data_IF_980620154158
#
_entry.id   IF_980620154158
#
_cell.length_a   1.000
_cell.length_b   1.000
_cell.length_c   1.000
_cell.angle_alpha   90.00
_cell.angle_beta   90.00
_cell.angle_gamma   90.00
#
_symmetry.space_group_name_H-M   'P 1'
#
loop_
_entity.id
_entity.type
_entity.pdbx_description
1 polymer ?
#
# COMPACT_ATOMS: atom_id res chain seq x y z
N UNK A 1 22.04 0.40 -15.30
CA UNK A 1 21.76 1.45 -15.17
C UNK A 1 21.04 2.32 -14.09
N UNK A 2 21.77 2.90 -13.23
CA UNK A 2 20.88 3.68 -12.53
C UNK A 2 20.09 5.04 -13.05
N UNK A 3 19.12 5.56 -12.26
CA UNK A 3 18.35 6.67 -12.62
C UNK A 3 17.71 7.36 -11.39
N UNK A 4 17.31 9.11 -11.32
CA UNK A 4 16.22 9.84 -10.49
C UNK A 4 15.01 9.60 -11.36
N UNK A 5 14.08 10.18 -10.64
CA UNK A 5 12.75 10.30 -11.54
C UNK A 5 12.74 11.92 -10.62
N UNK A 6 11.80 12.64 -11.31
CA UNK A 6 11.34 14.26 -11.21
C UNK A 6 11.31 14.23 -9.67
N UNK A 7 11.00 13.33 -9.00
CA UNK A 7 10.73 13.57 -7.25
C UNK A 7 11.68 13.22 -6.21
N UNK A 8 13.23 12.89 -6.99
CA UNK A 8 14.19 12.68 -6.23
C UNK A 8 14.63 14.09 -5.50
N UNK A 9 15.11 14.73 -5.76
CA UNK A 9 15.37 16.36 -5.21
C UNK A 9 14.64 16.38 -3.79
N UNK A 10 12.67 16.36 -4.30
CA UNK A 10 12.09 16.79 -3.36
C UNK A 10 11.99 16.05 -2.15
N UNK A 11 12.18 14.63 -2.67
CA UNK A 11 12.28 13.50 -1.43
C UNK A 11 13.66 13.52 -0.63
N UNK A 12 14.50 13.57 -1.18
CA UNK A 12 16.11 13.11 -0.38
C UNK A 12 16.84 14.83 -1.36
N UNK A 13 16.38 15.95 -0.21
CA UNK A 13 17.07 17.56 -0.42
C UNK A 13 18.40 17.35 -0.21
N UNK A 14 19.31 18.09 -0.28
CA UNK A 14 20.78 18.51 -0.81
C UNK A 14 21.58 17.00 -0.88
N UNK A 15 23.09 17.45 -0.20
CA UNK A 15 24.33 16.28 0.04
C UNK A 15 23.33 15.05 1.43
N UNK A 16 22.39 14.44 0.67
CA UNK A 16 22.41 13.46 1.70
C UNK A 16 23.30 12.48 2.04
N UNK A 17 24.15 11.98 3.01
CA UNK A 17 24.85 11.01 3.40
C UNK A 17 24.28 10.39 4.18
N UNK A 18 24.72 8.91 3.09
CA UNK A 18 23.98 7.39 3.56
C UNK A 18 25.04 6.78 4.71
N UNK A 19 24.62 6.77 5.77
CA UNK A 19 25.65 6.33 7.11
C UNK A 19 25.18 4.82 7.44
N UNK A 20 24.03 4.84 8.03
CA UNK A 20 23.57 3.87 8.31
C UNK A 20 22.45 3.22 7.75
N UNK A 21 22.47 1.67 7.87
CA UNK A 21 21.85 0.90 6.67
C UNK A 21 21.50 -0.35 7.50
N UNK A 22 20.29 -0.16 7.23
CA UNK A 22 18.99 -1.54 8.51
C UNK A 22 18.30 -2.63 7.06
N UNK A 23 18.20 -3.58 7.21
CA UNK A 23 17.61 -4.67 6.68
C UNK A 23 15.98 -5.04 6.97
N UNK A 24 15.34 -4.61 6.44
CA UNK A 24 13.90 -5.36 7.07
C UNK A 24 13.69 -6.56 7.22
N UNK A 25 14.34 -7.30 6.70
CA UNK A 25 13.70 -8.91 6.44
C UNK A 25 13.93 -8.83 4.81
N UNK A 26 13.36 -10.06 4.90
CA UNK A 26 13.25 -11.11 3.30
C UNK A 26 11.44 -11.04 3.16
N UNK A 27 11.05 -10.52 2.42
CA UNK A 27 9.86 -10.56 1.66
C UNK A 27 9.86 -11.68 0.79
N UNK A 28 8.57 -12.12 -0.01
CA UNK A 28 8.90 -13.26 -0.54
C UNK A 28 9.51 -12.96 -1.86
N UNK A 29 9.60 -11.71 -2.57
CA UNK A 29 10.14 -11.47 -3.76
C UNK A 29 11.34 -10.27 -3.86
N UNK A 30 11.43 -9.58 -2.71
CA UNK A 30 11.73 -8.74 -2.31
C UNK A 30 13.13 -8.57 -1.15
N UNK A 31 14.11 -8.15 -1.35
CA UNK A 31 14.83 -7.47 -0.25
C UNK A 31 14.88 -6.19 0.09
N UNK A 32 14.17 -5.71 1.18
CA UNK A 32 14.27 -4.13 1.42
C UNK A 32 15.24 -3.78 2.65
N UNK A 33 15.86 -2.56 1.97
CA UNK A 33 16.89 -1.77 2.81
C UNK A 33 16.49 -0.86 3.15
N UNK A 34 16.54 -0.40 4.11
CA UNK A 34 16.28 1.36 4.42
C UNK A 34 17.90 1.81 4.77
N UNK A 35 17.77 2.89 4.85
CA UNK A 35 19.17 3.86 4.60
C UNK A 35 18.75 5.40 5.68
N UNK A 36 19.29 5.66 6.69
CA UNK A 36 19.42 6.45 7.57
C UNK A 36 17.66 6.57 8.09
N UNK A 37 17.19 5.54 8.06
CA UNK A 37 15.63 5.78 8.65
C UNK A 37 14.89 6.75 7.37
N UNK A 38 15.39 7.29 6.45
CA UNK A 38 14.44 8.31 5.62
C UNK A 38 14.81 7.17 4.01
N UNK A 39 15.28 6.45 3.04
CA UNK A 39 15.31 5.78 2.30
C UNK A 39 14.67 4.09 2.38
N UNK A 40 14.16 3.46 1.68
CA UNK A 40 14.02 2.58 1.15
C UNK A 40 14.36 1.87 -0.16
N UNK A 41 15.30 1.19 0.19
CA UNK A 41 15.13 0.43 -1.53
C UNK A 41 14.89 -1.40 -1.55
N UNK A 42 13.99 -1.19 -2.31
CA UNK A 42 13.19 -2.87 -2.44
C UNK A 42 14.51 -3.21 -3.71
N UNK A 43 14.92 -4.26 -3.34
CA UNK A 43 15.98 -4.96 -4.34
C UNK A 43 15.24 -6.60 -5.22
N UNK A 44 14.50 -6.14 -6.30
CA UNK A 44 14.09 -7.36 -6.86
C UNK A 44 14.94 -8.55 -7.28
N UNK A 45 14.42 -9.79 -6.49
CA UNK A 45 15.53 -10.84 -6.31
C UNK A 45 15.17 -12.26 -6.97
N UNK A 46 13.63 -11.76 -8.05
CA UNK A 46 13.66 -12.91 -9.25
C UNK A 46 13.50 -11.39 -10.85
N UNK A 47 14.61 -11.75 -11.16
CA UNK A 47 14.76 -10.77 -12.49
C UNK A 47 13.95 -10.98 -13.63
N UNK A 48 12.93 -10.25 -14.27
CA UNK A 48 12.03 -11.14 -14.96
C UNK A 48 12.57 -10.14 -16.52
N UNK A 49 12.10 -10.11 -17.97
CA UNK A 49 12.25 -9.48 -18.99
C UNK A 49 11.26 -8.55 -19.23
N UNK A 50 11.43 -7.30 -18.86
CA UNK A 50 10.30 -5.79 -18.63
C UNK A 50 10.31 -5.72 -17.00
N UNK A 51 9.52 -4.59 -17.08
CA UNK A 51 9.39 -3.83 -15.95
C UNK A 51 8.77 -4.97 -14.58
N UNK A 52 9.13 -5.01 -13.44
CA UNK A 52 8.38 -5.89 -12.49
C UNK A 52 7.00 -4.73 -12.05
N UNK A 53 5.98 -5.15 -12.03
CA UNK A 53 4.84 -5.19 -12.06
C UNK A 53 4.76 -3.66 -10.80
N UNK A 54 5.57 -3.82 -9.75
CA UNK A 54 5.46 -3.14 -8.42
C UNK A 54 5.87 -1.72 -8.75
N UNK A 55 7.16 -2.18 -9.38
CA UNK A 55 7.88 -0.76 -10.28
C UNK A 55 7.34 -0.25 -10.89
N UNK A 56 7.06 -0.70 -12.09
CA UNK A 56 6.27 -0.14 -13.14
C UNK A 56 4.86 1.16 -12.47
N UNK A 57 4.34 0.54 -11.94
CA UNK A 57 2.83 0.59 -11.67
C UNK A 57 3.18 1.57 -10.57
N UNK A 58 4.18 2.02 -9.80
CA UNK A 58 4.46 3.13 -9.08
C UNK A 58 5.28 3.78 -9.67
N UNK A 59 6.11 3.84 -10.60
CA UNK A 59 7.23 4.78 -11.42
C UNK A 59 5.54 5.62 -12.01
N UNK A 60 5.10 5.15 -13.05
CA UNK A 60 3.91 5.57 -13.77
C UNK A 60 3.23 6.80 -12.60
N UNK A 61 2.40 6.04 -11.80
CA UNK A 61 1.69 7.15 -10.80
C UNK A 61 2.92 7.96 -10.01
N UNK A 62 4.01 7.94 -10.10
CA UNK A 62 4.43 9.28 -9.43
C UNK A 62 5.27 10.22 -10.74
N UNK A 63 5.22 9.56 -11.98
CA UNK A 63 5.97 10.49 -12.67
C UNK A 63 5.00 10.98 -13.77
N UNK A 64 2.89 10.10 -14.03
CA UNK A 64 2.43 10.55 -14.97
C UNK A 64 1.06 11.07 -14.05
N UNK A 65 0.77 10.70 -13.03
CA UNK A 65 -0.37 11.39 -12.69
C UNK A 65 0.03 11.93 -11.34
N UNK A 66 -1.35 13.11 -10.54
CA UNK A 66 -1.54 12.97 -9.31
C UNK A 66 -1.55 12.53 -7.91
N UNK A 67 -1.61 11.41 -8.01
CA UNK A 67 -1.69 10.53 -7.17
C UNK A 67 -0.66 10.79 -6.14
N UNK A 68 -0.81 10.60 -5.11
CA UNK A 68 0.05 10.93 -3.42
C UNK A 68 -0.30 9.89 -2.99
N UNK A 69 -1.17 9.27 -2.63
CA UNK A 69 -1.01 8.16 -1.60
C UNK A 69 -0.35 6.66 -1.70
N UNK A 70 0.96 7.09 -2.12
CA UNK A 70 1.81 6.31 -2.10
C UNK A 70 3.58 7.09 -1.51
N UNK A 71 4.38 5.67 -1.38
CA UNK A 71 5.85 6.46 -1.68
C UNK A 71 5.97 6.37 -2.64
N UNK A 72 6.81 7.96 -3.38
CA UNK A 72 6.86 8.28 -4.72
C UNK A 72 7.82 7.36 -4.97
N UNK A 73 8.32 7.38 -6.29
CA UNK A 73 9.82 5.73 -6.69
C UNK A 73 10.88 7.78 -6.88
N UNK A 74 11.18 7.52 -6.27
CA UNK A 74 12.80 8.90 -6.50
C UNK A 74 13.57 8.13 -7.60
N UNK A 75 13.65 6.93 -7.74
CA UNK A 75 14.50 6.51 -8.36
C UNK A 75 15.01 4.83 -8.46
N UNK A 76 15.67 4.31 -9.42
CA UNK A 76 15.40 2.89 -9.64
C UNK A 76 17.30 2.69 -10.47
N UNK A 77 17.42 0.87 -10.32
CA UNK A 77 18.29 0.38 -11.23
C UNK A 77 17.90 -0.08 -12.34
N UNK A 78 17.68 -0.22 -13.47
CA UNK A 78 17.37 -1.34 -14.34
C UNK A 78 18.46 -2.33 -14.90
N UNK A 79 18.88 -3.41 -15.36
CA UNK A 79 19.60 -3.69 -16.44
C UNK A 79 19.24 -3.64 -17.69
N UNK A 80 19.65 -3.01 -18.53
CA UNK A 80 19.69 -3.13 -20.54
C UNK A 80 20.66 -3.99 -20.88
N UNK A 81 20.35 -4.88 -21.59
CA UNK A 81 20.98 -6.57 -21.92
C UNK A 81 20.27 -7.00 -23.26
N UNK A 82 21.03 -6.95 -24.67
CA UNK A 82 20.33 -7.38 -26.04
C UNK A 82 18.82 -6.55 -26.17
N UNK A 83 19.13 -5.45 -25.85
CA UNK A 83 17.86 -4.57 -26.53
C UNK A 83 16.68 -5.06 -25.74
N UNK A 84 16.59 -5.65 -24.45
CA UNK A 84 15.78 -6.55 -23.00
C UNK A 84 16.25 -5.31 -21.61
N UNK A 85 15.04 -4.73 -21.02
CA UNK A 85 14.92 -4.40 -20.02
C UNK A 85 15.10 -5.41 -18.92
N UNK A 86 15.00 -4.63 -17.44
CA UNK A 86 14.66 -5.68 -16.15
C UNK A 86 14.93 -4.59 -14.96
N UNK A 87 13.89 -4.66 -14.12
CA UNK A 87 14.04 -3.84 -13.06
C UNK A 87 14.79 -4.55 -11.78
N UNK A 88 16.23 -3.84 -11.65
CA UNK A 88 16.62 -4.51 -10.35
C UNK A 88 16.56 -4.01 -8.94
N UNK A 89 16.05 -2.61 -9.26
CA UNK A 89 15.66 -1.86 -7.84
C UNK A 89 14.73 -0.89 -8.01
N UNK A 90 14.56 -0.67 -6.79
CA UNK A 90 13.33 0.60 -6.79
C UNK A 90 13.94 1.58 -5.28
N UNK A 91 13.69 2.96 -5.58
CA UNK A 91 14.14 3.73 -4.38
C UNK A 91 13.24 4.71 -4.24
N UNK A 92 12.58 4.18 -2.79
CA UNK A 92 11.47 5.32 -2.53
C UNK A 92 11.78 6.36 -0.84
N UNK A 93 11.16 6.94 -0.26
CA UNK A 93 11.47 7.39 0.87
C UNK A 93 10.63 6.23 1.89
N UNK A 94 11.36 6.10 3.30
CA UNK A 94 10.87 5.38 4.01
C UNK A 94 9.78 6.05 4.78
N UNK A 95 8.93 5.46 4.86
CA UNK A 95 7.99 5.22 5.57
C UNK A 95 7.50 4.57 6.85
N UNK A 96 8.04 5.32 8.02
CA UNK A 96 7.53 4.79 9.29
C UNK A 96 6.18 4.60 9.47
N UNK A 97 6.18 2.83 10.26
CA UNK A 97 4.20 2.54 10.16
C UNK A 97 4.63 1.94 11.49
N UNK A 98 3.60 1.83 12.62
CA UNK A 98 3.28 1.02 13.46
C UNK A 98 3.17 -0.63 13.07
N UNK A 99 2.83 -0.69 11.88
CA UNK A 99 2.48 -2.62 11.28
C UNK A 99 1.92 -2.03 9.72
N UNK A 100 1.90 -3.44 9.17
CA UNK A 100 1.14 -3.42 8.08
C UNK A 100 -0.29 -3.49 8.09
N UNK A 101 -1.12 -3.45 6.97
CA UNK A 101 -2.52 -3.03 6.84
C UNK A 101 -2.95 -4.19 7.31
N UNK A 102 -2.36 -5.55 6.99
CA UNK A 102 -3.25 -7.14 7.09
C UNK A 102 -3.09 -7.26 8.76
N UNK A 103 -2.04 -7.10 9.55
CA UNK A 103 -2.13 -7.43 10.94
C UNK A 103 -3.45 -6.22 11.27
N UNK A 104 -3.15 -4.96 10.77
CA UNK A 104 -4.63 -3.91 11.07
C UNK A 104 -5.83 -4.87 10.77
N UNK A 105 -6.15 -4.97 9.86
CA UNK A 105 -7.41 -6.08 9.69
C UNK A 105 -7.69 -7.12 10.43
N UNK A 106 -6.57 -7.93 10.89
CA UNK A 106 -6.39 -8.97 11.71
C UNK A 106 -7.10 -8.56 13.35
N UNK A 107 -6.79 -7.52 13.97
CA UNK A 107 -6.83 -7.02 15.08
C UNK A 107 -7.78 -6.61 15.19
N UNK A 108 -8.86 -5.82 14.26
CA UNK A 108 -9.91 -4.68 13.78
C UNK A 108 -10.57 -6.15 13.91
N UNK A 109 -10.80 -7.45 13.13
CA UNK A 109 -11.89 -8.28 13.05
C UNK A 109 -11.87 -9.20 14.42
N UNK A 110 -10.61 -9.36 15.20
CA UNK A 110 -10.73 -10.38 16.54
C UNK A 110 -11.44 -8.92 17.51
N UNK A 111 -10.90 -8.02 17.72
CA UNK A 111 -11.81 -6.57 18.16
C UNK A 111 -13.09 -6.83 17.79
N UNK A 112 -13.69 -6.90 16.65
CA UNK A 112 -14.85 -6.82 16.60
C UNK A 112 -15.63 -7.92 16.97
N UNK A 113 -14.95 -9.46 16.62
CA UNK A 113 -15.58 -10.39 17.35
C UNK A 113 -15.57 -10.38 18.94
N UNK A 114 -15.02 -9.83 19.39
CA UNK A 114 -14.99 -10.10 21.10
C UNK A 114 -15.95 -9.47 21.34
N UNK A 115 -16.16 -7.89 20.69
CA UNK A 115 -17.42 -7.31 21.19
C UNK A 115 -18.57 -7.94 20.67
N UNK A 116 -18.65 -8.41 19.52
CA UNK A 116 -20.00 -9.23 18.93
C UNK A 116 -20.58 -10.18 20.07
N UNK A 117 -19.22 -10.63 20.27
CA UNK A 117 -19.67 -12.03 21.48
C UNK A 117 -20.28 -11.63 22.86
N UNK A 118 -19.87 -10.30 23.12
CA UNK A 118 -20.76 -10.04 24.58
C UNK A 118 -21.97 -9.52 24.21
N UNK A 119 -22.71 -8.82 23.19
CA UNK A 119 -23.80 -8.53 22.80
C UNK A 119 -24.76 -8.88 22.51
N UNK A 120 -25.90 -9.40 23.36
CA UNK A 120 -27.00 -10.20 23.27
C UNK A 120 -27.16 -10.84 21.53
N UNK A 121 -27.44 -11.63 21.44
CA UNK A 121 -27.94 -12.30 20.24
C UNK A 121 -28.80 -11.82 18.85
N UNK A 122 -30.29 -10.80 19.95
CA UNK A 122 -31.49 -10.50 19.51
C UNK A 122 -30.99 -9.06 19.14
N UNK A 123 -30.12 -8.56 19.37
CA UNK A 123 -29.70 -6.82 19.01
C UNK A 123 -29.29 -6.11 17.81
N UNK A 124 -28.69 -7.19 17.01
CA UNK A 124 -27.88 -6.98 15.78
C UNK A 124 -28.27 -7.99 14.76
N UNK A 125 -29.02 -8.41 13.93
CA UNK A 125 -29.39 -8.79 12.75
C UNK A 125 -29.93 -8.34 11.80
N UNK A 126 -29.50 -7.21 10.94
CA UNK A 126 -29.74 -6.37 9.83
C UNK A 126 -30.59 -7.17 8.54
N UNK A 127 -29.72 -8.23 8.08
CA UNK A 127 -29.60 -8.74 7.03
C UNK A 127 -30.37 -10.05 7.29
N UNK A 128 -30.59 -10.70 8.75
CA UNK A 128 -31.43 -12.29 8.76
C UNK A 128 -32.69 -12.23 8.21
N UNK A 129 -32.40 -13.01 7.27
CA UNK A 129 -34.02 -13.65 6.29
C UNK A 129 -33.23 -13.11 4.90
N UNK A 130 -32.07 -12.14 4.89
CA UNK A 130 -32.12 -11.59 3.16
C UNK A 130 -30.99 -12.33 2.75
N UNK A 131 -30.94 -12.25 1.41
CA UNK A 131 -29.98 -13.36 0.15
C UNK A 131 -29.24 -12.00 -0.20
N UNK A 132 -28.10 -12.14 -0.36
CA UNK A 132 -26.96 -11.30 -0.35
C UNK A 132 -27.02 -10.17 -1.19
N UNK A 133 -27.79 -10.07 -2.20
CA UNK A 133 -28.20 -9.12 -2.96
C UNK A 133 -29.07 -8.29 -2.57
N UNK A 134 -29.97 -8.67 -1.85
CA UNK A 134 -30.56 -7.82 -0.65
C UNK A 134 -30.19 -7.34 0.09
N UNK A 135 -29.58 -7.98 1.01
CA UNK A 135 -28.77 -7.34 1.85
C UNK A 135 -27.53 -6.21 1.35
N UNK A 136 -26.42 -6.56 0.27
CA UNK A 136 -26.16 -5.01 -0.21
C UNK A 136 -26.42 -4.03 -0.58
N UNK A 137 -27.65 -4.31 -1.34
CA UNK A 137 -28.55 -3.66 -1.55
C UNK A 137 -29.22 -2.60 -0.26
N UNK A 138 -29.45 -3.13 0.80
CA UNK A 138 -30.16 -2.63 2.19
C UNK A 138 -28.72 -1.64 2.91
N UNK A 139 -26.98 -2.38 2.48
CA UNK A 139 -26.61 -1.88 3.65
C UNK A 139 -25.85 0.18 3.78
N UNK A 140 -26.40 0.43 2.52
CA UNK A 140 -26.03 2.32 2.92
C UNK A 140 -27.21 2.49 3.85
N UNK A 141 -28.04 1.98 3.77
CA UNK A 141 -29.35 2.33 4.84
C UNK A 141 -29.28 1.72 6.11
N UNK A 142 -28.62 1.14 6.76
CA UNK A 142 -28.41 0.44 8.08
C UNK A 142 -27.03 1.21 8.86
N UNK A 143 -27.23 1.88 10.11
CA UNK A 143 -26.34 2.15 10.51
C UNK A 143 -25.71 1.50 11.30
N UNK A 144 -24.10 1.37 11.07
CA UNK A 144 -23.30 0.28 12.33
C UNK A 144 -23.44 0.87 13.42
N UNK A 145 -23.77 -0.33 14.51
CA UNK A 145 -23.90 -0.37 15.99
C UNK A 145 -22.42 0.17 16.32
N UNK A 146 -22.68 1.77 17.55
CA UNK A 146 -21.16 2.18 18.22
C UNK A 146 -20.08 0.57 18.49
N UNK A 147 -20.55 -0.11 18.85
CA UNK A 147 -19.37 -1.18 19.20
C UNK A 147 -18.99 -1.86 18.40
N UNK A 148 -19.12 -1.22 16.75
CA UNK A 148 -17.95 -1.80 15.69
C UNK A 148 -16.79 -1.31 15.83
N UNK A 149 -16.53 0.21 16.32
CA UNK A 149 -15.33 0.96 16.97
C UNK A 149 -15.33 1.30 15.55
N UNK A 150 -14.30 2.28 16.03
CA UNK A 150 -13.38 3.20 15.08
C UNK A 150 -12.75 2.70 13.62
N UNK A 151 -12.46 1.95 13.65
CA UNK A 151 -11.78 0.85 12.11
C UNK A 151 -12.70 1.23 11.10
N UNK A 152 -13.83 1.32 11.28
CA UNK A 152 -14.76 1.34 10.01
C UNK A 152 -14.44 2.83 8.93
N UNK A 153 -13.71 3.92 9.89
CA UNK A 153 -13.45 4.71 9.39
C UNK A 153 -11.75 4.64 8.33
N UNK A 154 -10.83 3.65 8.98
CA UNK A 154 -9.80 3.63 8.71
C UNK A 154 -10.11 2.97 7.10
N UNK A 155 -11.06 1.57 7.06
CA UNK A 155 -11.61 0.89 6.27
C UNK A 155 -12.06 1.63 4.99
N UNK A 156 -13.17 2.90 5.43
CA UNK A 156 -13.50 3.47 4.51
C UNK A 156 -12.65 4.44 3.76
N UNK A 157 -11.04 4.95 4.46
CA UNK A 157 -10.44 5.83 4.30
C UNK A 157 -9.72 4.79 2.80
N UNK A 158 -9.48 3.32 3.40
CA UNK A 158 -8.65 2.58 2.44
C UNK A 158 -9.57 2.33 0.93
N UNK A 159 -11.10 2.17 1.05
CA UNK A 159 -11.99 2.24 -0.04
C UNK A 159 -11.79 3.18 -1.11
N UNK A 160 -11.90 4.55 -0.32
CA UNK A 160 -11.60 6.00 -0.73
C UNK A 160 -9.82 5.69 -1.85
N UNK A 161 -8.87 5.68 -0.99
CA UNK A 161 -7.57 6.06 -1.73
C UNK A 161 -7.52 4.69 -2.85
N UNK A 162 -8.17 3.57 -2.78
CA UNK A 162 -7.86 2.60 -3.83
C UNK A 162 -9.07 2.97 -4.67
N UNK A 163 -10.19 4.01 -4.43
CA UNK A 163 -10.93 4.38 -6.17
C UNK A 163 -9.83 5.69 -6.64
N UNK A 164 -9.08 6.50 -5.68
CA UNK A 164 -8.56 6.99 -6.37
C UNK A 164 -7.15 6.69 -7.05
N UNK A 165 -6.77 5.47 -6.63
CA UNK A 165 -5.61 4.97 -7.16
C UNK A 165 -5.99 4.62 -8.56
N UNK A 166 -7.54 3.37 -8.77
CA UNK A 166 -7.99 3.11 -9.94
C UNK A 166 -8.28 4.01 -11.08
N UNK A 167 -8.79 5.71 -10.61
CA UNK A 167 -9.05 6.67 -11.09
C UNK A 167 -7.78 6.59 -11.69
N UNK A 168 -6.53 7.02 -11.13
CA UNK A 168 -5.33 7.76 -11.34
C UNK A 168 -5.07 6.63 -12.64
N UNK A 169 -5.28 5.42 -12.20
CA UNK A 169 -4.89 4.47 -13.45
C UNK A 169 -5.28 4.56 -14.87
N UNK A 170 -6.58 5.05 -14.76
CA UNK A 170 -7.43 5.28 -15.57
C UNK A 170 -7.31 6.20 -16.47
N UNK A 171 -6.58 7.40 -16.09
CA UNK A 171 -6.13 8.45 -16.56
C UNK A 171 -4.90 8.27 -17.59
N UNK A 172 -4.98 8.70 -19.03
CA UNK A 172 -3.97 8.40 -19.89
C UNK A 172 -3.73 10.16 -19.71
#
# INVERSE_FOLDING_TARGET
EAFATRAFDRVFPGDTTWSAVRFLGLEQSNSSVVLNEQALIKLFRRIEDGDNPDFAVSLHLTEHTGFTALAPVAGGIRLERDGRTAALAMLQPYLASDGDGWQFALDSAAAFAAARHEQPEAQWRPFAGMDLFTAAAAWPTIEAPAWCGDDLAAFAALGARTAELHLALASD
#
